data_IF_506206611448
#
_entry.id   IF_506206611448
#
_cell.length_a   1.000
_cell.length_b   1.000
_cell.length_c   1.000
_cell.angle_alpha   90.00
_cell.angle_beta   90.00
_cell.angle_gamma   90.00
#
_symmetry.space_group_name_H-M   'P 1'
#
loop_
_entity.id
_entity.type
_entity.pdbx_description
1 polymer ?
#
# COMPACT_ATOMS: atom_id res chain seq x y z
N UNK A 1 17.88 0.98 10.91
CA UNK A 1 17.18 -0.13 9.81
C UNK A 1 18.57 -0.44 8.88
N UNK A 2 18.93 -1.54 8.22
CA UNK A 2 19.53 -2.27 7.32
C UNK A 2 19.30 -1.57 5.99
N UNK A 3 19.52 -1.51 5.00
CA UNK A 3 19.32 -1.18 3.63
C UNK A 3 18.07 -2.15 3.51
N UNK A 4 18.63 -3.50 3.05
CA UNK A 4 17.94 -4.27 3.01
C UNK A 4 16.81 -4.97 3.88
N UNK A 5 16.49 -4.63 4.63
CA UNK A 5 15.67 -4.25 5.56
C UNK A 5 14.11 -3.72 5.07
N UNK A 6 14.86 -2.45 4.46
CA UNK A 6 14.10 -1.55 3.78
C UNK A 6 13.25 -1.42 2.87
N UNK A 7 14.26 -2.30 1.77
CA UNK A 7 13.88 -2.93 0.51
C UNK A 7 12.98 -4.32 0.75
N UNK A 8 12.95 -5.30 1.77
CA UNK A 8 12.16 -5.73 1.65
C UNK A 8 10.53 -5.34 1.88
N UNK A 9 10.88 -4.77 2.81
CA UNK A 9 9.29 -3.82 3.56
C UNK A 9 8.63 -3.03 2.19
N UNK A 10 9.42 -2.82 1.77
CA UNK A 10 8.86 -1.78 0.15
C UNK A 10 8.33 -2.78 -0.54
N UNK A 11 8.84 -3.73 -0.87
CA UNK A 11 8.43 -4.73 -2.05
C UNK A 11 7.12 -5.14 -1.39
N UNK A 12 6.86 -5.39 -0.04
CA UNK A 12 5.59 -6.32 0.66
C UNK A 12 4.90 -4.77 0.19
N UNK A 13 4.95 -3.81 1.13
CA UNK A 13 3.97 -2.43 0.65
C UNK A 13 3.31 -3.05 -0.77
N UNK A 14 4.17 -2.72 -1.63
CA UNK A 14 4.19 -2.43 -2.85
C UNK A 14 2.77 -3.52 -3.56
N UNK A 15 3.25 -4.55 -2.86
CA UNK A 15 2.39 -5.98 -3.26
C UNK A 15 1.26 -5.99 -2.32
N UNK A 16 1.17 -5.41 -1.38
CA UNK A 16 0.10 -5.28 -1.14
C UNK A 16 -0.75 -3.92 -1.62
N UNK A 17 -0.50 -2.50 -1.69
CA UNK A 17 -0.90 -1.59 -2.72
C UNK A 17 -1.31 -2.33 -3.49
N UNK A 18 -0.93 -3.00 -4.90
CA UNK A 18 -1.40 -3.60 -5.94
C UNK A 18 -2.51 -4.12 -5.84
N UNK A 19 -2.71 -5.19 -4.90
CA UNK A 19 -3.71 -5.99 -4.38
C UNK A 19 -4.92 -5.66 -3.83
N UNK A 20 -4.73 -4.54 -3.25
CA UNK A 20 -5.69 -3.39 -2.39
C UNK A 20 -6.73 -2.97 -3.73
N UNK A 21 -5.70 -2.05 -4.06
CA UNK A 21 -6.31 -1.31 -5.78
C UNK A 21 -7.40 -2.40 -6.57
N UNK A 22 -7.04 -3.29 -6.46
CA UNK A 22 -7.82 -4.78 -7.24
C UNK A 22 -9.29 -4.55 -6.67
N UNK A 23 -8.63 -4.93 -5.38
CA UNK A 23 -9.94 -4.93 -4.60
C UNK A 23 -11.00 -4.09 -4.36
N UNK A 24 -10.51 -2.91 -4.30
CA UNK A 24 -11.24 -1.71 -4.49
C UNK A 24 -12.15 -1.49 -5.70
N UNK A 25 -11.91 -1.88 -6.73
CA UNK A 25 -11.82 -1.63 -8.42
C UNK A 25 -13.35 -2.77 -8.66
N UNK A 26 -12.69 -4.23 -7.73
CA UNK A 26 -13.97 -5.12 -7.81
C UNK A 26 -15.12 -4.85 -6.87
N UNK A 27 -14.75 -4.02 -6.19
CA UNK A 27 -16.07 -3.49 -5.30
C UNK A 27 -17.06 -2.72 -6.09
N UNK A 28 -16.15 -1.44 -6.52
CA UNK A 28 -16.47 -0.34 -7.37
C UNK A 28 -15.84 0.25 -8.07
N UNK A 29 -15.71 0.01 -9.55
CA UNK A 29 -14.75 -0.12 -11.06
C UNK A 29 -14.67 1.54 -11.01
N UNK A 30 -15.52 2.04 -10.44
CA UNK A 30 -15.18 3.96 -10.34
C UNK A 30 -14.68 4.26 -9.34
N UNK A 31 -14.30 3.73 -8.03
CA UNK A 31 -13.58 4.18 -6.73
C UNK A 31 -11.76 3.72 -7.14
N UNK A 32 -11.07 4.64 -7.20
CA UNK A 32 -10.05 5.10 -7.15
C UNK A 32 -9.46 5.18 -5.77
N UNK A 33 -8.29 3.68 -5.71
CA UNK A 33 -7.52 3.86 -3.87
C UNK A 33 -6.32 4.92 -4.39
N UNK A 34 -6.67 5.99 -3.36
CA UNK A 34 -5.82 6.95 -3.50
C UNK A 34 -4.87 7.05 -2.22
N UNK A 35 -4.94 6.93 -1.17
CA UNK A 35 -4.33 6.19 0.47
C UNK A 35 -4.87 5.15 0.92
N UNK A 36 -3.82 4.29 1.32
CA UNK A 36 -3.45 3.37 2.33
C UNK A 36 -3.12 3.54 3.34
N UNK A 37 -3.83 3.51 4.74
CA UNK A 37 -3.38 3.94 5.92
C UNK A 37 -3.19 2.30 6.82
N UNK A 38 -1.79 1.93 7.08
CA UNK A 38 -1.81 0.72 7.64
C UNK A 38 -1.31 0.74 8.84
N UNK A 39 -2.27 0.53 10.27
CA UNK A 39 -1.93 0.45 11.84
C UNK A 39 -1.58 -0.36 11.91
N UNK A 40 -0.47 -0.90 12.11
CA UNK A 40 0.56 -1.66 13.54
C UNK A 40 0.44 -1.39 14.42
N UNK A 41 0.28 -2.46 15.97
CA UNK A 41 0.66 -2.13 17.15
C UNK A 41 1.73 -1.05 17.66
N UNK A 42 2.73 -0.92 16.51
CA UNK A 42 4.17 -0.43 17.04
C UNK A 42 4.15 0.81 15.87
N UNK A 43 3.86 0.24 14.60
CA UNK A 43 3.84 1.59 13.46
C UNK A 43 2.57 1.60 13.10
N UNK A 44 2.87 2.92 11.95
CA UNK A 44 2.22 3.51 11.18
C UNK A 44 2.67 3.70 9.75
N UNK A 45 1.68 3.15 8.39
CA UNK A 45 2.69 3.20 7.71
C UNK A 45 1.19 3.50 5.97
N UNK A 46 1.90 5.23 6.32
CA UNK A 46 1.12 5.57 4.54
C UNK A 46 1.81 5.50 3.86
N UNK A 47 0.60 4.50 2.70
CA UNK A 47 0.87 4.26 1.20
C UNK A 47 0.26 5.32 0.28
N UNK A 48 0.74 6.84 -0.10
CA UNK A 48 0.06 7.22 -1.25
C UNK A 48 0.16 6.47 -2.70
N UNK A 49 -1.18 6.45 -3.64
CA UNK A 49 -0.70 5.96 -4.50
C UNK A 49 -1.10 7.38 -5.35
N UNK A 50 0.09 8.20 -6.21
CA UNK A 50 0.19 9.29 -6.78
C UNK A 50 0.26 8.65 -7.85
N UNK A 51 -0.70 9.45 -8.90
CA UNK A 51 -0.84 9.14 -10.46
C UNK A 51 0.22 9.71 -11.01
N UNK A 52 0.93 8.88 -11.48
CA UNK A 52 1.74 9.79 -12.95
C UNK A 52 0.33 9.92 -14.17
#
# INVERSE_FOLDING_TARGET
MSQELAEAYAEAMKHLSKKSRNVVRDLDPKNELKYLRIRAKKHEVLVAFDKE
#
